data_IF_905690717948
#
_entry.id   IF_905690717948
#
_cell.length_a   1.000
_cell.length_b   1.000
_cell.length_c   1.000
_cell.angle_alpha   90.00
_cell.angle_beta   90.00
_cell.angle_gamma   90.00
#
_symmetry.space_group_name_H-M   'P 1'
#
loop_
_entity.id
_entity.type
_entity.pdbx_description
1 polymer ?
#
# COMPACT_ATOMS: atom_id res chain seq x y z
N UNK A 1 2.05 -12.95 5.51
CA UNK A 1 2.61 -11.67 4.51
C UNK A 1 1.92 -10.96 4.32
N UNK A 2 1.65 -9.43 3.93
CA UNK A 2 0.85 -8.90 4.29
C UNK A 2 0.21 -8.44 2.31
N UNK A 3 -0.68 -8.04 1.96
CA UNK A 3 -0.80 -8.39 0.35
C UNK A 3 -1.16 -6.83 -0.33
N UNK A 4 -0.97 -6.24 -1.22
CA UNK A 4 -1.42 -5.08 -1.77
C UNK A 4 -1.50 -6.03 -3.27
N UNK A 5 -2.82 -5.07 -3.61
CA UNK A 5 -3.88 -5.29 -4.67
C UNK A 5 -3.83 -3.81 -5.31
N UNK A 6 -3.46 -3.98 -6.78
CA UNK A 6 -3.18 -2.58 -7.94
C UNK A 6 -4.43 -2.98 -8.72
N UNK A 7 -5.75 -2.28 -8.53
CA UNK A 7 -6.27 -2.58 -9.49
C UNK A 7 -6.19 -0.74 -10.75
N UNK A 8 -5.95 -1.09 -12.11
CA UNK A 8 -5.55 -0.31 -13.12
C UNK A 8 -6.94 0.13 -13.29
N UNK A 9 -7.16 1.73 -13.72
CA UNK A 9 -7.99 2.65 -14.68
C UNK A 9 -8.55 1.49 -15.34
N UNK A 10 -9.94 1.63 -15.49
CA UNK A 10 -10.65 0.96 -16.33
C UNK A 10 -11.19 -0.45 -16.43
N UNK A 11 -10.16 -1.17 -14.91
CA UNK A 11 -10.67 -2.00 -14.74
C UNK A 11 -11.90 -2.43 -13.61
N UNK A 12 -12.38 -3.92 -13.06
CA UNK A 12 -13.58 -3.89 -12.51
C UNK A 12 -12.61 -4.31 -10.90
N UNK A 13 -13.46 -3.88 -10.36
CA UNK A 13 -13.31 -4.24 -8.57
C UNK A 13 -12.91 -5.66 -8.46
N UNK A 14 -11.67 -6.12 -7.89
CA UNK A 14 -11.10 -7.13 -7.15
C UNK A 14 -12.73 -7.83 -6.78
N UNK A 15 -12.74 -9.32 -6.49
CA UNK A 15 -14.15 -9.80 -6.78
C UNK A 15 -14.11 -9.84 -5.02
N UNK A 16 -15.21 -9.74 -4.56
CA UNK A 16 -15.68 -10.13 -2.80
C UNK A 16 -15.21 -11.27 -2.15
N UNK A 17 -15.04 -12.22 -3.35
CA UNK A 17 -14.34 -13.69 -2.77
C UNK A 17 -12.95 -13.40 -3.10
N UNK A 18 -12.37 -12.82 -3.66
CA UNK A 18 -11.06 -12.29 -3.30
C UNK A 18 -10.71 -11.72 -2.14
N UNK A 19 -11.14 -10.46 -2.26
CA UNK A 19 -10.73 -9.52 -1.07
C UNK A 19 -11.26 -10.25 0.33
N UNK A 20 -12.59 -11.27 0.56
CA UNK A 20 -12.59 -11.93 2.01
C UNK A 20 -11.66 -12.81 2.37
N UNK A 21 -10.82 -13.45 1.05
CA UNK A 21 -9.42 -14.42 1.33
C UNK A 21 -8.41 -13.91 1.38
N UNK A 22 -8.11 -12.45 1.09
CA UNK A 22 -7.10 -11.48 1.30
C UNK A 22 -7.48 -11.27 2.67
N UNK A 23 -8.30 -11.07 3.03
CA UNK A 23 -8.19 -10.26 4.32
C UNK A 23 -8.81 -11.27 5.42
N UNK A 24 -9.01 -12.44 5.29
CA UNK A 24 -9.04 -13.74 6.17
C UNK A 24 -7.27 -13.85 6.34
N UNK A 25 -6.16 -13.97 5.47
CA UNK A 25 -5.26 -14.48 5.82
C UNK A 25 -4.57 -13.19 6.24
N UNK A 26 -5.11 -11.76 6.25
CA UNK A 26 -4.48 -10.85 6.91
C UNK A 26 -5.39 -10.04 7.45
N UNK A 27 -5.70 -10.12 8.72
CA UNK A 27 -6.78 -9.90 9.50
C UNK A 27 -6.56 -9.08 9.81
N UNK A 28 -4.98 -7.98 10.56
CA UNK A 28 -4.42 -6.91 11.31
C UNK A 28 -4.90 -6.16 10.75
N UNK A 29 -5.63 -5.25 9.55
CA UNK A 29 -6.01 -3.94 8.93
C UNK A 29 -6.46 -4.30 7.50
N UNK A 30 -6.77 -2.94 7.44
CA UNK A 30 -7.39 -2.96 5.71
C UNK A 30 -6.98 -1.29 5.35
N UNK A 31 -6.85 -1.12 4.15
CA UNK A 31 -7.09 -0.09 3.61
C UNK A 31 -6.94 0.20 1.70
N UNK A 32 -7.46 1.10 1.45
CA UNK A 32 -7.31 1.60 0.10
C UNK A 32 -6.63 3.12 0.19
N UNK A 33 -6.57 3.17 -1.19
CA UNK A 33 -6.45 4.69 -2.00
C UNK A 33 -6.74 4.63 -3.64
N UNK A 34 -7.74 5.75 -4.03
CA UNK A 34 -7.80 6.14 -5.17
C UNK A 34 -7.78 7.68 -5.04
N UNK A 35 -7.88 8.39 -6.62
CA UNK A 35 -7.86 9.81 -6.53
C UNK A 35 -8.92 10.39 -5.45
N UNK A 36 -9.97 9.89 -5.60
CA UNK A 36 -10.73 10.53 -4.32
C UNK A 36 -11.22 10.28 -3.48
N UNK A 37 -10.80 8.30 -3.26
CA UNK A 37 -11.21 8.03 -1.75
C UNK A 37 -10.17 7.14 -0.97
N UNK A 38 -10.57 7.40 -0.18
CA UNK A 38 -8.90 7.11 0.99
C UNK A 38 -9.57 6.41 1.93
N UNK A 39 -9.30 4.87 2.77
CA UNK A 39 -9.43 4.72 3.31
C UNK A 39 -8.48 3.93 4.65
N UNK A 40 -8.32 3.58 5.87
CA UNK A 40 -7.31 2.70 6.11
C UNK A 40 -7.97 2.62 7.55
N UNK A 41 -8.25 0.78 8.09
CA UNK A 41 -9.09 0.76 9.50
C UNK A 41 -8.82 -0.55 9.52
N UNK A 42 -9.70 -1.17 10.64
CA UNK A 42 -9.46 -2.24 10.91
C UNK A 42 -10.48 -3.07 10.87
N UNK A 43 -11.94 -2.31 10.20
CA UNK A 43 -13.21 -2.56 10.04
C UNK A 43 -13.16 -3.51 8.37
N UNK A 44 -13.22 -4.66 8.30
CA UNK A 44 -13.59 -5.17 6.82
C UNK A 44 -14.72 -4.77 6.09
N UNK A 45 -16.06 -4.64 6.85
CA UNK A 45 -16.97 -4.23 6.62
C UNK A 45 -17.18 -2.25 6.21
N UNK A 46 -16.52 -1.84 6.71
CA UNK A 46 -16.09 -0.07 6.34
C UNK A 46 -15.28 -0.39 5.40
N UNK A 47 -14.20 -1.01 4.88
CA UNK A 47 -13.35 -0.93 3.84
C UNK A 47 -14.58 -1.47 2.90
N UNK A 48 -15.34 -2.53 3.06
CA UNK A 48 -16.21 -2.79 1.30
C UNK A 48 -16.97 -1.78 1.24
N UNK A 49 -17.78 -1.02 2.48
CA UNK A 49 -18.62 0.01 1.80
C UNK A 49 -17.51 1.07 1.74
N UNK A 50 -16.78 1.67 1.64
CA UNK A 50 -15.64 2.37 1.08
C UNK A 50 -15.43 2.33 -0.24
N UNK A 51 -15.34 0.77 -0.76
CA UNK A 51 -14.34 0.61 -1.85
C UNK A 51 -15.73 0.34 -2.76
N UNK A 52 -16.63 0.45 -2.68
CA UNK A 52 -17.80 0.61 -3.38
C UNK A 52 -17.92 1.95 -3.84
N UNK A 53 -17.51 3.24 -3.78
CA UNK A 53 -17.26 4.29 -3.85
C UNK A 53 -16.57 4.48 -5.21
N UNK A 54 -15.62 3.62 -4.70
CA UNK A 54 -14.30 3.92 -5.97
C UNK A 54 -14.66 3.90 -7.50
N UNK A 55 -14.64 4.82 -8.59
CA UNK A 55 -15.12 4.51 -9.78
C UNK A 55 -14.30 3.58 -10.64
N UNK A 56 -15.04 2.77 -11.81
CA UNK A 56 -13.93 2.03 -12.34
C UNK A 56 -13.39 2.63 -13.09
N UNK A 57 -13.29 4.10 -12.93
CA UNK A 57 -12.09 4.91 -14.33
C UNK A 57 -10.58 5.29 -12.91
N UNK A 58 -10.73 4.89 -12.23
CA UNK A 58 -9.87 5.06 -11.41
C UNK A 58 -8.77 4.13 -10.67
N UNK A 59 -7.77 4.56 -10.75
CA UNK A 59 -6.80 3.89 -10.19
C UNK A 59 -6.77 3.42 -8.65
N UNK A 60 -6.43 2.11 -8.36
CA UNK A 60 -6.69 1.77 -6.67
C UNK A 60 -5.84 0.58 -6.08
N UNK A 61 -5.42 1.09 -5.13
CA UNK A 61 -4.50 0.55 -4.29
C UNK A 61 -5.41 0.12 -3.74
N UNK A 62 -5.08 -1.15 -2.54
CA UNK A 62 -5.80 -2.00 -1.65
C UNK A 62 -4.60 -2.60 -0.77
N UNK A 63 -4.49 -2.40 0.62
CA UNK A 63 -3.87 -3.23 1.46
C UNK A 63 -4.44 -4.17 2.66
N UNK A 64 -4.12 -5.24 2.68
CA UNK A 64 -4.60 -5.61 3.67
C UNK A 64 -3.37 -6.17 4.63
N UNK A 65 -3.28 -6.30 5.62
CA UNK A 65 -2.07 -6.07 6.48
C UNK A 65 -2.45 -7.43 7.54
N UNK A 66 -0.82 -7.97 7.89
CA UNK A 66 -0.73 -9.16 9.08
C UNK A 66 0.35 -8.51 9.49
N UNK A 67 -0.13 -8.01 10.53
CA UNK A 67 1.41 -7.46 11.70
C UNK A 67 2.44 -8.30 12.00
N UNK A 68 3.46 -7.19 11.80
CA UNK A 68 4.70 -8.07 12.39
C UNK A 68 5.67 -7.00 13.04
N UNK A 69 5.55 -5.77 12.90
CA UNK A 69 6.02 -4.34 13.11
C UNK A 69 4.88 -3.47 13.78
N UNK A 70 4.61 -3.06 14.79
CA UNK A 70 3.41 -2.32 15.12
C UNK A 70 2.51 -2.44 15.92
N UNK A 71 1.69 -2.24 16.86
CA UNK A 71 0.23 -3.14 17.31
C UNK A 71 -0.98 -3.02 16.26
N UNK A 72 -1.72 -3.93 16.81
CA UNK A 72 -2.57 -3.94 15.48
C UNK A 72 -3.52 -2.75 16.49
N UNK A 73 -3.67 -1.64 15.53
CA UNK A 73 -3.93 -0.61 15.18
C UNK A 73 -4.38 0.80 13.87
N UNK A 74 -5.52 1.42 13.66
CA UNK A 74 -5.55 2.04 12.81
C UNK A 74 -4.75 2.95 12.54
N UNK A 75 -3.89 3.51 13.02
CA UNK A 75 -2.40 4.64 12.60
C UNK A 75 -1.67 3.69 12.30
N UNK A 76 -1.39 2.45 12.29
CA UNK A 76 -0.30 1.63 11.49
C UNK A 76 -0.83 0.57 10.20
N UNK A 77 -1.71 0.77 9.77
CA UNK A 77 -2.69 0.30 8.83
C UNK A 77 -2.32 0.82 7.37
N UNK A 78 -1.55 0.76 6.46
CA UNK A 78 -1.75 1.15 5.34
C UNK A 78 -2.97 1.62 4.60
N UNK A 79 -2.64 2.78 3.68
CA UNK A 79 -1.78 3.60 3.42
C UNK A 79 -1.31 4.49 3.82
N UNK A 80 -0.04 4.78 4.35
CA UNK A 80 0.75 6.09 4.67
C UNK A 80 0.16 7.20 3.99
N UNK A 81 0.44 8.64 4.54
CA UNK A 81 0.15 9.77 3.30
C UNK A 81 1.01 11.11 4.13
N UNK A 82 1.17 11.29 3.10
CA UNK A 82 1.71 12.98 3.20
C UNK A 82 0.64 13.90 2.46
N UNK A 83 0.59 15.08 2.79
CA UNK A 83 -0.25 15.69 2.53
C UNK A 83 0.46 16.95 1.47
N UNK A 84 1.53 16.96 1.66
CA UNK A 84 1.78 18.18 0.71
C UNK A 84 2.60 17.58 -0.68
N UNK A 85 2.85 16.34 -0.64
CA UNK A 85 2.55 16.09 -1.85
C UNK A 85 1.78 15.17 -2.54
N UNK A 86 0.71 15.07 -1.98
CA UNK A 86 -0.56 14.07 -2.07
C UNK A 86 -0.01 12.76 -2.14
N UNK A 87 1.06 12.18 -1.34
CA UNK A 87 1.75 10.89 -1.84
C UNK A 87 1.05 10.00 -0.77
N UNK A 88 0.20 8.96 -1.73
CA UNK A 88 0.18 7.46 -0.49
C UNK A 88 0.94 6.32 -0.43
N UNK A 89 1.33 5.57 0.50
CA UNK A 89 2.52 4.59 0.46
C UNK A 89 2.41 3.18 1.02
N UNK A 90 2.00 2.12 0.23
CA UNK A 90 1.85 1.13 0.76
C UNK A 90 2.98 0.20 0.51
N UNK A 91 3.20 -0.90 1.93
CA UNK A 91 4.12 -1.84 1.79
C UNK A 91 3.95 -3.64 2.12
N UNK A 92 4.50 -4.22 1.35
CA UNK A 92 4.45 -5.40 1.47
C UNK A 92 6.01 -6.03 2.00
N UNK A 93 6.40 -6.93 3.17
CA UNK A 93 7.48 -7.09 3.28
C UNK A 93 8.29 -7.12 4.67
N UNK A 94 9.31 -6.95 4.69
CA UNK A 94 9.97 -6.52 6.27
C UNK A 94 11.16 -5.75 6.01
N UNK A 95 11.25 -4.41 6.48
CA UNK A 95 12.92 -3.71 5.95
C UNK A 95 13.82 -3.57 7.26
N UNK A 96 14.68 -4.68 6.52
CA UNK A 96 15.58 -5.21 7.69
C UNK A 96 16.60 -4.29 7.84
N UNK A 97 17.17 -3.48 6.71
CA UNK A 97 17.76 -2.20 7.73
C UNK A 97 16.47 -0.91 8.17
N UNK A 98 15.52 -1.17 8.50
CA UNK A 98 14.76 0.02 8.92
C UNK A 98 14.56 -0.04 10.60
N UNK A 99 15.02 0.16 11.77
CA UNK A 99 14.72 0.19 12.99
C UNK A 99 13.38 1.19 13.46
N UNK A 100 12.20 0.51 13.71
CA UNK A 100 10.85 0.94 14.14
C UNK A 100 10.99 1.96 15.78
N UNK A 101 10.45 2.80 15.63
CA UNK A 101 10.48 3.48 16.98
C UNK A 101 9.61 3.49 17.27
N UNK A 102 9.22 3.64 18.85
CA UNK A 102 7.57 3.15 19.76
C UNK A 102 6.82 2.19 19.20
N UNK A 103 5.24 2.39 18.87
CA UNK A 103 4.86 1.81 17.93
C UNK A 103 4.40 1.83 17.15
N UNK A 104 5.37 2.55 15.98
CA UNK A 104 5.34 2.71 14.32
C UNK A 104 5.86 1.45 13.91
N UNK A 105 5.55 1.51 12.20
CA UNK A 105 5.81 -0.04 11.51
C UNK A 105 6.98 0.62 11.01
N UNK A 106 8.06 -0.19 10.49
CA UNK A 106 8.91 -0.48 9.34
C UNK A 106 8.65 0.30 8.29
N UNK A 107 7.94 0.55 7.63
CA UNK A 107 7.04 0.65 6.85
C UNK A 107 7.06 2.49 6.79
N UNK A 108 6.16 2.66 8.19
CA UNK A 108 5.90 4.35 8.54
C UNK A 108 7.09 4.35 8.74
N UNK A 109 8.14 4.16 9.24
CA UNK A 109 9.54 4.92 9.72
C UNK A 109 10.10 5.02 8.35
N UNK A 110 10.60 4.14 6.98
CA UNK A 110 10.58 4.34 5.73
C UNK A 110 10.11 5.23 5.22
N UNK A 111 9.07 5.31 5.26
CA UNK A 111 7.62 6.86 4.33
C UNK A 111 8.26 8.03 5.34
N UNK A 112 8.15 8.23 6.10
CA UNK A 112 9.04 9.41 6.83
C UNK A 112 10.28 10.22 6.74
N UNK A 113 11.05 8.80 7.02
CA UNK A 113 12.74 9.00 6.99
C UNK A 113 13.24 9.61 5.82
N UNK A 114 12.94 8.72 4.83
CA UNK A 114 13.62 8.39 3.39
C UNK A 114 13.19 8.66 1.97
N UNK A 115 11.92 7.93 1.79
CA UNK A 115 10.96 8.33 0.87
C UNK A 115 10.07 9.47 0.87
N UNK A 116 9.59 10.32 1.87
CA UNK A 116 8.85 11.19 1.56
C UNK A 116 9.92 12.14 1.17
N UNK A 117 10.71 12.78 1.96
CA UNK A 117 11.79 14.23 1.98
C UNK A 117 12.66 13.75 0.14
N UNK A 118 12.72 12.42 0.20
CA UNK A 118 13.14 12.19 -1.43
C UNK A 118 11.89 13.06 -2.74
N UNK A 119 10.78 12.46 -2.05
CA UNK A 119 9.65 12.55 -2.82
C UNK A 119 9.17 13.84 -3.22
N UNK A 120 9.28 14.84 -1.73
CA UNK A 120 9.50 16.35 -1.70
C UNK A 120 10.30 16.59 -2.40
N UNK A 121 11.67 16.43 -2.76
CA UNK A 121 12.58 17.02 -2.98
C UNK A 121 12.90 17.13 -4.71
N UNK A 122 12.46 15.86 -5.16
CA UNK A 122 12.54 15.28 -6.16
C UNK A 122 11.30 15.09 -7.25
N UNK A 123 10.68 14.32 -6.49
CA UNK A 123 9.28 13.83 -7.12
C UNK A 123 9.11 12.44 -7.48
N UNK A 124 7.81 12.14 -7.36
CA UNK A 124 7.42 10.48 -7.60
C UNK A 124 8.48 9.61 -8.65
N UNK A 125 8.67 10.54 -9.72
CA UNK A 125 9.23 10.08 -10.71
C UNK A 125 10.85 9.54 -11.05
N UNK A 126 11.00 10.43 -10.03
CA UNK A 126 12.77 10.79 -9.95
C UNK A 126 13.38 9.44 -9.70
N UNK A 127 14.84 9.56 -10.81
CA UNK A 127 16.23 8.58 -10.05
C UNK A 127 16.48 8.65 -8.98
N UNK A 128 16.36 8.98 -8.32
CA UNK A 128 16.55 9.41 -6.72
C UNK A 128 15.82 9.02 -5.86
N UNK A 129 14.61 8.99 -5.89
CA UNK A 129 13.52 7.66 -5.35
C UNK A 129 14.07 6.36 -5.84
N UNK A 130 14.24 6.13 -7.16
CA UNK A 130 14.66 4.77 -6.96
C UNK A 130 16.03 4.24 -6.65
N UNK A 131 17.18 5.29 -6.60
CA UNK A 131 17.97 4.85 -5.83
C UNK A 131 17.68 4.58 -4.29
N UNK A 132 16.82 5.60 -3.57
CA UNK A 132 16.40 5.55 -2.45
C UNK A 132 15.43 4.15 -2.11
N UNK A 133 15.00 4.11 -2.83
CA UNK A 133 14.09 2.70 -2.84
C UNK A 133 14.65 1.64 -2.73
N UNK A 134 16.05 1.42 -3.79
CA UNK A 134 16.90 0.04 -3.72
C UNK A 134 17.61 -0.26 -2.95
N UNK A 135 17.84 1.34 -2.25
CA UNK A 135 18.75 1.05 -1.14
C UNK A 135 17.99 0.44 0.30
N UNK A 136 16.55 0.64 0.85
CA UNK A 136 15.67 0.43 1.59
C UNK A 136 14.94 -0.89 1.09
N UNK A 137 14.53 -1.00 0.23
CA UNK A 137 13.28 -2.16 -0.14
C UNK A 137 13.60 -3.42 -0.14
N UNK A 138 14.80 -4.02 -0.07
CA UNK A 138 15.23 -5.72 -0.07
C UNK A 138 14.52 -6.03 -0.86
N UNK A 139 14.08 -7.29 -0.48
CA UNK A 139 12.77 -8.38 -0.99
C UNK A 139 11.20 -7.91 -1.08
N UNK A 140 11.14 -6.49 -0.37
CA UNK A 140 9.59 -5.85 0.08
C UNK A 140 9.13 -5.40 -1.66
N UNK A 141 7.80 -4.92 -1.66
CA UNK A 141 7.01 -4.56 -2.22
C UNK A 141 6.60 -3.27 -1.96
N UNK A 142 6.47 -2.56 -3.00
CA UNK A 142 6.49 -0.59 -2.76
C UNK A 142 5.41 -0.68 -3.60
N UNK A 143 3.99 0.37 -3.37
CA UNK A 143 3.26 0.99 -3.95
C UNK A 143 2.94 2.29 -3.61
N UNK A 144 3.28 2.93 -4.74
CA UNK A 144 2.60 4.42 -4.43
C UNK A 144 1.52 5.37 -5.35
N UNK A 145 0.76 6.13 -4.87
CA UNK A 145 -0.08 6.80 -5.69
C UNK A 145 0.07 8.46 -5.39
N UNK A 146 -0.15 9.13 -6.74
CA UNK A 146 -0.34 10.53 -6.40
C UNK A 146 -1.36 10.69 -7.52
N UNK A 147 -2.63 11.54 -7.04
CA UNK A 147 -3.17 11.75 -8.35
C UNK A 147 -3.76 10.14 -8.66
N UNK A 148 -3.78 9.75 -10.07
CA UNK A 148 -3.92 8.99 -11.09
C UNK A 148 -2.60 8.15 -11.30
N UNK A 149 -1.58 8.55 -10.72
CA UNK A 149 -0.36 7.90 -11.19
C UNK A 149 0.08 6.69 -9.81
N UNK A 150 0.13 5.58 -10.16
CA UNK A 150 0.57 4.72 -9.28
C UNK A 150 2.10 4.09 -10.14
N UNK A 151 3.22 4.74 -8.88
CA UNK A 151 4.59 3.33 -9.00
C UNK A 151 4.84 2.20 -8.04
N UNK A 152 5.31 1.42 -8.68
CA UNK A 152 5.07 0.00 -8.02
C UNK A 152 6.68 -0.15 -8.23
N UNK A 153 7.13 -0.34 -7.36
CA UNK A 153 8.86 -0.85 -6.62
C UNK A 153 8.60 -2.60 -6.25
N UNK A 154 9.34 -3.60 -7.45
CA UNK A 154 9.74 -4.78 -6.60
C UNK A 154 8.51 -5.58 -7.54
N UNK A 155 9.20 -7.47 -7.40
CA UNK A 155 8.61 -7.75 -8.34
C UNK A 155 6.58 -8.12 -7.94
N UNK A 156 5.84 -7.81 -8.33
CA UNK A 156 4.43 -7.36 -8.45
C UNK A 156 4.05 -8.54 -9.62
N UNK A 157 3.01 -9.46 -9.23
CA UNK A 157 2.42 -10.50 -10.08
C UNK A 157 1.08 -10.03 -10.65
N UNK A 158 1.17 -9.48 -12.30
CA UNK A 158 -0.12 -9.63 -13.26
C UNK A 158 -0.75 -10.62 -13.09
N UNK A 159 -2.02 -10.82 -12.90
CA UNK A 159 -3.29 -12.00 -12.82
C UNK A 159 -4.50 -11.35 -12.73
N UNK A 160 -5.01 -11.93 -14.06
CA UNK A 160 -6.70 -11.20 -13.94
C UNK A 160 -6.94 -9.80 -14.28
N UNK A 161 -5.88 -9.08 -14.93
CA UNK A 161 -6.15 -7.61 -15.06
C UNK A 161 -5.49 -6.80 -13.82
N UNK A 162 -5.37 -7.77 -12.63
CA UNK A 162 -4.65 -6.80 -11.24
C UNK A 162 -3.29 -7.08 -11.32
N UNK A 163 -2.95 -6.53 -10.46
CA UNK A 163 -1.18 -6.80 -9.98
C UNK A 163 -1.05 -7.01 -8.34
N UNK A 164 -0.60 -7.76 -8.07
CA UNK A 164 -0.30 -8.26 -6.85
C UNK A 164 1.19 -8.44 -6.25
N UNK A 165 0.99 -7.84 -4.99
CA UNK A 165 2.49 -8.22 -4.01
C UNK A 165 3.05 -9.69 -3.72
N UNK A 166 1.88 -10.12 -3.85
CA UNK A 166 1.92 -11.86 -3.75
C UNK A 166 0.49 -12.37 -3.61
N UNK A 167 0.73 -14.17 -4.11
CA UNK A 167 -0.87 -14.72 -4.12
C UNK A 167 -0.41 -15.84 -2.68
N UNK A 168 -0.01 -15.67 -2.12
CA UNK A 168 -0.03 -16.56 -0.54
C UNK A 168 -1.54 -16.61 0.43
N UNK A 169 -2.25 -15.50 -0.28
CA UNK A 169 -3.73 -16.02 0.35
C UNK A 169 -5.07 -16.47 -0.78
N UNK A 170 -4.38 -17.11 -1.97
CA UNK A 170 -5.31 -17.72 -2.94
C UNK A 170 -5.30 -19.28 -2.33
#
# INVERSE_FOLDING_TARGET
MCVIIYKPAGVDLPSQILLSKAQRANPHGCGLCSPTVTYKGLSFNSFMKVLKRVPKEEPLLIHFRLATHGSIKRSNCHPFYDSETNTHFMHNGILYGIRPYQDKTDSECAFECFLQPTIKKYGLHSDELSMEVDNVIGYSKFAFMQGKEVRLFGDFIFRDSLYFSNLRFL
#
